data_IF_260044966889
#
_entry.id   IF_260044966889
#
_cell.length_a   1.000
_cell.length_b   1.000
_cell.length_c   1.000
_cell.angle_alpha   90.00
_cell.angle_beta   90.00
_cell.angle_gamma   90.00
#
_symmetry.space_group_name_H-M   'P 1'
#
loop_
_entity.id
_entity.type
_entity.pdbx_description
1 polymer ?
#
# COMPACT_ATOMS: atom_id res chain seq x y z
N UNK A 1 -14.18 -11.34 29.05
CA UNK A 1 -13.60 -9.66 29.01
C UNK A 1 -14.14 -9.41 27.75
N UNK A 2 -15.16 -8.24 28.61
CA UNK A 2 -15.80 -6.99 27.53
C UNK A 2 -14.92 -6.23 26.53
N UNK A 3 -15.03 -6.84 25.36
CA UNK A 3 -14.37 -6.16 24.07
C UNK A 3 -15.14 -5.15 23.67
N UNK A 4 -14.80 -3.94 23.51
CA UNK A 4 -15.42 -2.79 23.49
C UNK A 4 -16.56 -3.03 21.79
N UNK A 5 -17.88 -2.39 21.75
CA UNK A 5 -18.78 -3.20 20.94
C UNK A 5 -18.50 -2.63 19.37
N UNK A 6 -17.50 -2.12 19.18
CA UNK A 6 -16.99 -1.39 18.04
C UNK A 6 -15.95 -2.76 17.03
N UNK A 7 -15.49 -3.20 18.32
CA UNK A 7 -14.34 -4.34 17.94
C UNK A 7 -15.03 -5.93 17.39
N UNK A 8 -16.23 -6.20 18.29
CA UNK A 8 -16.86 -6.86 18.42
C UNK A 8 -18.20 -7.18 16.71
N UNK A 9 -18.16 -5.69 16.31
CA UNK A 9 -19.09 -5.88 15.34
C UNK A 9 -18.57 -5.17 13.95
N UNK A 10 -16.80 -5.54 13.67
CA UNK A 10 -15.89 -5.39 13.01
C UNK A 10 -15.67 -7.10 13.21
N UNK A 11 -15.20 -7.43 13.90
CA UNK A 11 -14.83 -9.24 14.27
C UNK A 11 -15.69 -10.06 12.83
N UNK A 12 -17.20 -9.60 13.24
CA UNK A 12 -18.77 -9.89 13.24
C UNK A 12 -18.64 -9.97 11.32
N UNK A 13 -18.11 -8.71 11.07
CA UNK A 13 -18.14 -8.11 9.54
C UNK A 13 -17.35 -8.90 8.71
N UNK A 14 -15.90 -9.22 9.80
CA UNK A 14 -14.91 -9.93 9.01
C UNK A 14 -15.22 -11.55 8.86
N UNK A 15 -15.83 -12.00 9.71
CA UNK A 15 -16.36 -13.44 10.19
C UNK A 15 -17.33 -13.44 9.43
N UNK A 16 -18.36 -12.71 8.38
CA UNK A 16 -19.32 -12.42 7.63
C UNK A 16 -18.80 -12.43 6.20
N UNK A 17 -18.24 -11.70 5.86
CA UNK A 17 -17.49 -11.70 5.00
C UNK A 17 -16.41 -12.60 4.37
N UNK A 18 -16.22 -13.65 4.99
CA UNK A 18 -15.78 -15.11 4.42
C UNK A 18 -14.49 -14.75 4.25
N UNK A 19 -14.47 -15.54 3.88
CA UNK A 19 -12.16 -15.75 3.49
C UNK A 19 -11.92 -14.47 2.22
N UNK A 20 -12.66 -14.05 1.83
CA UNK A 20 -12.11 -12.55 1.22
C UNK A 20 -11.83 -11.85 1.97
N UNK A 21 -12.47 -11.34 2.99
CA UNK A 21 -12.11 -10.39 4.16
C UNK A 21 -11.05 -10.48 4.78
N UNK A 22 -10.73 -12.01 5.10
CA UNK A 22 -8.83 -12.26 5.52
C UNK A 22 -8.48 -12.08 4.48
N UNK A 23 -8.35 -12.29 3.28
CA UNK A 23 -7.58 -11.91 2.13
C UNK A 23 -7.18 -10.55 1.92
N UNK A 24 -8.42 -10.08 2.04
CA UNK A 24 -8.13 -8.34 2.06
C UNK A 24 -7.65 -7.84 2.99
N UNK A 25 -7.43 -7.95 4.38
CA UNK A 25 -6.71 -8.48 5.37
C UNK A 25 -5.04 -8.48 5.37
N UNK A 26 -4.86 -9.55 4.83
CA UNK A 26 -3.49 -10.31 4.44
C UNK A 26 -2.45 -9.20 3.48
N UNK A 27 -3.85 -8.33 2.57
CA UNK A 27 -3.20 -7.69 1.39
C UNK A 27 -2.96 -6.35 2.03
N UNK A 28 -3.80 -5.70 2.57
CA UNK A 28 -3.63 -4.71 3.22
C UNK A 28 -2.29 -4.45 4.72
N UNK A 29 -2.35 -5.65 4.90
CA UNK A 29 -1.06 -6.07 5.78
C UNK A 29 0.10 -5.84 5.14
N UNK A 30 0.27 -6.70 3.92
CA UNK A 30 1.48 -6.92 3.05
C UNK A 30 1.46 -5.33 2.49
N UNK A 31 0.68 -4.45 1.93
CA UNK A 31 0.88 -3.31 1.66
C UNK A 31 1.08 -2.74 2.53
N UNK A 32 0.72 -2.40 4.08
CA UNK A 32 1.11 -1.62 4.93
C UNK A 32 2.96 -1.83 5.39
N UNK A 33 3.23 -3.44 5.30
CA UNK A 33 4.41 -3.72 5.26
C UNK A 33 5.38 -3.60 4.36
N UNK A 34 4.94 -3.37 2.96
CA UNK A 34 5.89 -2.82 2.12
C UNK A 34 6.08 -1.15 2.52
N UNK A 35 5.18 -0.67 2.75
CA UNK A 35 4.85 0.73 3.12
C UNK A 35 5.95 1.31 3.95
N UNK A 36 5.58 0.67 4.79
CA UNK A 36 6.71 1.25 6.23
C UNK A 36 8.43 0.31 5.92
N UNK A 37 8.33 -0.69 5.35
CA UNK A 37 9.72 -0.74 4.92
C UNK A 37 10.29 0.19 3.66
N UNK A 38 9.89 0.92 2.95
CA UNK A 38 9.82 2.06 2.47
C UNK A 38 10.38 3.17 2.84
N UNK A 39 9.32 3.63 3.40
CA UNK A 39 9.19 4.67 4.68
C UNK A 39 10.39 4.76 5.32
N UNK A 40 10.70 3.82 6.14
CA UNK A 40 11.88 3.69 7.28
C UNK A 40 13.11 3.43 6.29
N UNK A 41 12.85 2.97 5.40
CA UNK A 41 14.27 3.23 4.14
C UNK A 41 14.83 4.63 4.27
N UNK A 42 14.11 5.04 2.89
CA UNK A 42 13.83 6.42 3.19
C UNK A 42 13.95 7.26 4.30
N UNK A 43 13.65 7.00 5.11
CA UNK A 43 14.12 8.13 6.80
C UNK A 43 15.20 7.80 7.46
N UNK A 44 15.79 6.37 6.91
CA UNK A 44 17.41 6.28 7.33
C UNK A 44 18.49 6.21 6.69
N UNK A 45 17.76 6.86 5.22
CA UNK A 45 18.96 7.33 4.46
C UNK A 45 18.87 9.00 4.92
N UNK A 46 19.88 8.77 5.99
CA UNK A 46 20.09 10.53 6.63
C UNK A 46 21.59 10.74 5.70
N UNK A 47 20.21 11.73 5.06
CA UNK A 47 21.08 12.40 3.66
C UNK A 47 22.08 13.51 3.84
N UNK A 48 22.33 14.29 5.28
CA UNK A 48 23.54 14.26 5.59
C UNK A 48 25.20 14.12 6.22
N UNK A 49 25.02 12.86 6.20
CA UNK A 49 26.43 12.13 6.61
C UNK A 49 26.94 11.27 5.80
N UNK A 50 26.21 10.40 4.81
CA UNK A 50 27.34 9.85 3.59
C UNK A 50 27.39 10.52 2.36
N UNK A 51 26.80 11.56 2.21
CA UNK A 51 26.76 12.98 1.35
C UNK A 51 28.54 13.65 1.29
N UNK A 52 29.01 13.68 2.56
CA UNK A 52 29.98 14.27 2.97
C UNK A 52 31.15 13.72 3.00
N UNK A 53 31.09 12.09 3.19
CA UNK A 53 32.01 11.39 3.28
C UNK A 53 32.40 10.59 1.75
N UNK A 54 31.23 10.29 1.36
CA UNK A 54 31.84 10.42 -0.15
C UNK A 54 32.51 11.47 -1.38
N UNK A 55 31.40 12.59 -1.15
CA UNK A 55 32.27 14.24 -1.82
C UNK A 55 33.58 14.50 -1.61
N UNK A 56 34.31 13.66 0.03
CA UNK A 56 35.76 14.03 -0.41
C UNK A 56 36.56 13.06 -1.10
N UNK A 57 36.17 12.21 -1.41
CA UNK A 57 37.35 11.21 -2.53
C UNK A 57 36.25 11.11 -3.90
N UNK A 58 37.44 11.40 -5.20
CA UNK A 58 37.17 12.03 -6.34
C UNK A 58 36.54 10.55 -6.98
N UNK A 59 35.31 9.87 -6.26
CA UNK A 59 34.36 8.79 -7.17
C UNK A 59 33.05 9.31 -7.35
N UNK A 60 33.31 10.44 -8.87
CA UNK A 60 32.16 10.67 -9.49
C UNK A 60 31.10 9.69 -9.73
N UNK A 61 31.93 8.10 -10.11
CA UNK A 61 31.39 7.05 -10.53
C UNK A 61 30.08 6.62 -9.32
N UNK A 62 31.32 6.67 -8.06
CA UNK A 62 30.45 6.08 -6.78
C UNK A 62 28.98 6.79 -6.38
N UNK A 63 28.54 7.87 -6.88
CA UNK A 63 27.57 9.40 -6.25
C UNK A 63 26.67 8.78 -7.60
N UNK A 64 26.84 8.40 -8.48
CA UNK A 64 25.79 7.88 -10.00
C UNK A 64 25.35 6.15 -9.81
N UNK A 65 26.36 5.57 -9.48
CA UNK A 65 25.91 4.12 -8.75
C UNK A 65 25.04 4.03 -8.09
N UNK A 66 25.38 4.79 -7.09
CA UNK A 66 24.96 4.45 -5.63
C UNK A 66 23.07 5.35 -5.88
N UNK A 67 22.98 6.78 -6.39
CA UNK A 67 22.11 7.16 -6.88
C UNK A 67 21.06 6.23 -7.48
N UNK A 68 21.56 5.32 -8.77
CA UNK A 68 21.25 4.48 -9.18
C UNK A 68 20.28 3.20 -9.39
N UNK A 69 21.51 2.67 -7.81
CA UNK A 69 20.82 1.65 -7.17
C UNK A 69 19.87 2.17 -5.97
N UNK A 70 19.92 3.29 -5.68
CA UNK A 70 18.53 3.79 -4.56
C UNK A 70 17.11 4.11 -5.60
N UNK A 71 17.42 4.30 -6.84
CA UNK A 71 16.27 4.48 -7.76
C UNK A 71 15.44 3.33 -7.72
N UNK A 72 16.30 2.50 -8.49
CA UNK A 72 15.88 1.33 -8.63
C UNK A 72 15.28 0.53 -7.24
N UNK A 73 15.75 0.52 -6.41
CA UNK A 73 15.24 -0.31 -4.93
C UNK A 73 13.95 0.61 -4.69
N UNK A 74 14.00 2.07 -4.86
CA UNK A 74 12.56 2.96 -4.85
C UNK A 74 11.46 2.83 -5.68
N UNK A 75 11.69 2.51 -6.86
CA UNK A 75 10.24 2.36 -8.00
C UNK A 75 9.81 1.39 -7.56
N UNK A 76 11.00 0.02 -7.90
CA UNK A 76 10.14 -1.21 -7.38
C UNK A 76 9.72 -1.34 -6.37
N UNK A 77 9.59 -0.95 -5.24
CA UNK A 77 9.28 -1.01 -4.00
C UNK A 77 7.84 -0.50 -4.49
N UNK A 78 7.84 1.06 -5.23
CA UNK A 78 6.70 1.87 -5.68
C UNK A 78 6.26 1.15 -6.31
N UNK A 79 6.25 0.48 -6.91
CA UNK A 79 6.23 -0.71 -8.44
C UNK A 79 4.69 -1.75 -7.79
N UNK A 80 5.84 -2.36 -6.83
CA UNK A 80 4.69 -3.37 -5.65
C UNK A 80 3.78 -3.00 -5.19
N UNK A 81 4.02 -2.00 -4.30
CA UNK A 81 3.04 -1.17 -3.30
C UNK A 81 1.84 -0.64 -4.82
N UNK A 82 2.04 -0.06 -5.91
CA UNK A 82 1.09 0.20 -6.80
C UNK A 82 -0.26 -0.91 -7.21
N UNK A 83 0.52 -2.12 -7.29
CA UNK A 83 0.22 -3.30 -7.50
C UNK A 83 -0.62 -3.37 -6.72
N UNK A 84 -0.64 -3.51 -5.82
CA UNK A 84 -1.64 -4.11 -4.02
C UNK A 84 -2.63 -3.42 -4.06
N UNK A 85 -1.71 -2.00 -3.87
CA UNK A 85 -3.23 -1.21 -4.39
C UNK A 85 -4.22 -0.91 -5.13
N UNK A 86 -3.77 -1.54 -6.25
CA UNK A 86 -5.10 -1.61 -7.66
C UNK A 86 -5.93 -2.86 -7.29
N UNK A 87 -5.04 -3.81 -6.67
CA UNK A 87 -5.31 -5.44 -6.40
C UNK A 87 -6.65 -5.14 -5.25
N UNK A 88 -6.82 -4.45 -4.29
CA UNK A 88 -7.59 -4.26 -3.30
C UNK A 88 -8.65 -3.87 -3.65
N UNK A 89 -9.21 -3.06 -4.61
CA UNK A 89 -10.56 -2.41 -4.76
C UNK A 89 -10.89 -4.16 -5.63
N UNK A 90 -10.54 -4.51 -6.67
CA UNK A 90 -10.63 -5.73 -7.59
C UNK A 90 -11.11 -7.19 -6.45
N UNK A 91 -10.15 -7.06 -5.20
CA UNK A 91 -10.51 -8.22 -4.03
C UNK A 91 -11.74 -7.68 -3.36
N UNK A 92 -11.94 -6.31 -3.27
CA UNK A 92 -13.39 -6.15 -2.58
C UNK A 92 -14.50 -6.57 -3.55
N UNK A 93 -14.39 -6.06 -5.08
CA UNK A 93 -15.50 -6.40 -5.88
C UNK A 93 -15.65 -7.75 -5.99
N UNK A 94 -14.65 -8.50 -6.12
CA UNK A 94 -14.82 -9.90 -6.06
C UNK A 94 -15.09 -10.80 -4.63
N UNK A 95 -15.44 -10.02 -3.83
CA UNK A 95 -16.03 -10.02 -2.57
C UNK A 95 -17.48 -9.92 -3.00
N UNK A 96 -18.19 -9.20 -3.00
CA UNK A 96 -19.47 -8.75 -3.33
C UNK A 96 -20.22 -10.19 -4.60
N UNK A 97 -19.42 -10.33 -5.47
CA UNK A 97 -20.03 -11.16 -6.26
C UNK A 97 -20.14 -12.61 -5.52
N UNK A 98 -19.57 -13.20 -4.91
CA UNK A 98 -19.15 -14.04 -4.60
C UNK A 98 -19.99 -13.87 -3.04
N UNK A 99 -20.04 -12.45 -2.28
CA UNK A 99 -21.27 -12.77 -1.33
C UNK A 99 -22.53 -12.65 -1.91
N UNK A 100 -23.07 -12.30 -2.96
CA UNK A 100 -24.12 -12.47 -3.80
C UNK A 100 -24.66 -13.60 -4.11
N UNK A 101 -23.90 -14.18 -4.68
CA UNK A 101 -24.14 -15.86 -5.35
C UNK A 101 -24.03 -16.59 -3.96
N UNK A 102 -23.38 -16.62 -2.87
CA UNK A 102 -24.19 -17.66 -1.54
C UNK A 102 -25.41 -17.01 -1.40
N UNK A 103 -25.68 -15.60 -1.44
CA UNK A 103 -27.41 -15.29 -1.16
C UNK A 103 -27.76 -15.78 -1.78
N UNK A 104 -27.68 -15.69 -3.57
CA UNK A 104 -28.78 -16.44 -4.09
C UNK A 104 -29.09 -18.08 -3.96
N UNK A 105 -27.82 -18.80 -3.30
CA UNK A 105 -27.83 -20.14 -3.06
C UNK A 105 -29.55 -20.32 -2.27
N UNK A 106 -29.04 -19.78 -1.26
CA UNK A 106 -29.82 -19.61 0.03
C UNK A 106 -31.35 -19.14 -0.05
N UNK A 107 -31.61 -18.69 -1.22
CA UNK A 107 -32.96 -18.50 -1.40
C UNK A 107 -33.46 -19.88 -2.18
N UNK A 108 -32.47 -20.29 -3.24
CA UNK A 108 -33.14 -21.11 -3.78
C UNK A 108 -33.61 -22.61 -2.77
N UNK A 109 -33.25 -22.55 -1.62
CA UNK A 109 -33.47 -23.64 -0.76
C UNK A 109 -34.70 -23.06 0.51
N UNK A 110 -35.08 -21.83 0.75
CA UNK A 110 -35.78 -21.43 1.52
C UNK A 110 -36.92 -20.95 0.51
N UNK A 111 -37.90 -21.35 0.49
CA UNK A 111 -38.92 -20.19 0.08
C UNK A 111 -39.73 -19.46 0.94
N UNK A 112 -39.65 -17.83 0.86
CA UNK A 112 -40.99 -17.24 1.74
C UNK A 112 -39.97 -16.15 2.07
N UNK A 113 -41.09 -15.41 3.66
CA UNK A 113 -40.48 -14.20 3.49
C UNK A 113 -38.85 -13.70 4.22
N UNK A 114 -38.41 -15.08 4.88
CA UNK A 114 -37.00 -15.12 4.63
C UNK A 114 -35.98 -14.87 3.71
N UNK A 115 -36.22 -15.21 2.47
CA UNK A 115 -35.71 -14.36 1.76
C UNK A 115 -35.39 -13.46 1.18
N UNK A 116 -36.41 -12.79 1.41
CA UNK A 116 -35.94 -10.79 0.91
C UNK A 116 -34.87 -10.31 2.39
N UNK A 117 -34.81 -11.14 3.56
CA UNK A 117 -34.25 -10.73 4.77
C UNK A 117 -32.89 -11.23 4.47
N UNK A 118 -32.22 -12.37 3.85
CA UNK A 118 -31.26 -12.67 3.44
C UNK A 118 -30.50 -12.20 2.38
N UNK A 119 -31.33 -11.71 1.19
CA UNK A 119 -30.99 -10.80 0.40
C UNK A 119 -30.72 -9.26 0.70
N UNK A 120 -31.01 -8.84 1.91
CA UNK A 120 -30.51 -7.68 2.35
C UNK A 120 -29.03 -7.92 3.57
N UNK A 121 -29.14 -8.77 3.86
CA UNK A 121 -27.85 -9.28 4.70
C UNK A 121 -26.64 -9.31 4.24
N UNK A 122 -27.05 -10.03 2.63
CA UNK A 122 -26.00 -10.32 1.66
C UNK A 122 -25.22 -9.14 0.87
N UNK A 123 -26.26 -8.32 0.83
CA UNK A 123 -26.05 -7.33 -0.39
C UNK A 123 -25.10 -6.04 0.97
N UNK A 124 -25.74 -6.19 1.99
CA UNK A 124 -24.88 -5.54 3.09
C UNK A 124 -23.61 -6.02 3.52
N UNK A 125 -23.42 -7.02 3.60
CA UNK A 125 -21.91 -7.19 3.57
C UNK A 125 -21.02 -7.09 2.24
N UNK A 126 -21.71 -7.63 1.39
CA UNK A 126 -21.58 -7.16 0.27
C UNK A 126 -20.42 -5.73 0.16
N UNK A 127 -21.12 -4.58 0.17
CA UNK A 127 -21.10 -3.30 0.23
C UNK A 127 -20.17 -3.17 1.33
N UNK A 128 -20.06 -3.85 2.58
CA UNK A 128 -19.06 -3.13 3.28
C UNK A 128 -17.76 -3.95 2.58
N UNK A 129 -17.58 -4.96 2.45
CA UNK A 129 -16.56 -5.46 1.89
C UNK A 129 -15.68 -4.73 0.73
N UNK A 130 -16.65 -4.36 -0.59
CA UNK A 130 -16.35 -3.20 -1.74
C UNK A 130 -15.82 -1.97 -0.87
N UNK A 131 -15.85 -1.22 0.42
CA UNK A 131 -16.30 -0.12 1.17
C UNK A 131 -14.64 -0.31 1.95
N UNK A 132 -14.09 -1.51 2.17
CA UNK A 132 -13.10 -1.89 2.84
C UNK A 132 -12.15 -1.63 2.10
N UNK A 133 -12.06 -2.68 0.65
CA UNK A 133 -10.79 -2.40 -0.17
C UNK A 133 -10.85 -1.07 -0.87
N UNK A 134 -11.83 0.08 -0.93
CA UNK A 134 -11.64 1.11 -1.25
C UNK A 134 -10.96 1.76 -0.34
N UNK A 135 -11.15 1.94 0.52
CA UNK A 135 -10.71 2.33 1.78
C UNK A 135 -9.15 1.62 2.21
N UNK A 136 -8.67 0.71 1.87
CA UNK A 136 -7.25 0.36 1.86
C UNK A 136 -6.43 1.08 0.92
N UNK A 137 -6.86 1.02 -0.33
CA UNK A 137 -6.54 1.48 -1.94
C UNK A 137 -6.19 2.87 -1.73
N UNK A 138 -7.20 3.77 -1.38
CA UNK A 138 -7.23 5.47 -1.29
C UNK A 138 -6.00 5.40 0.30
N UNK A 139 -6.05 5.01 1.10
CA UNK A 139 -4.91 5.01 2.19
C UNK A 139 -3.40 4.89 1.45
N UNK A 140 -3.50 3.46 0.92
CA UNK A 140 -2.52 3.24 0.00
C UNK A 140 -1.75 4.01 -0.37
N UNK A 141 -2.72 4.57 -1.61
CA UNK A 141 -2.25 5.77 -2.79
C UNK A 141 -1.49 6.82 -2.20
N UNK A 142 -2.10 7.48 -0.74
CA UNK A 142 -1.89 8.57 0.01
C UNK A 142 -0.46 8.08 0.48
N UNK A 143 0.36 7.42 1.20
CA UNK A 143 1.30 6.35 1.55
C UNK A 143 2.31 6.51 0.76
N UNK A 144 1.76 6.17 -0.62
CA UNK A 144 2.97 6.16 -1.50
C UNK A 144 3.25 7.25 -2.24
N UNK A 145 2.23 7.96 -2.36
CA UNK A 145 2.10 9.52 -2.88
C UNK A 145 3.42 10.32 -1.75
N UNK A 146 3.36 10.25 -0.72
CA UNK A 146 4.34 10.70 0.22
C UNK A 146 5.36 10.27 0.46
N UNK A 147 5.74 8.97 0.56
CA UNK A 147 6.84 8.75 0.08
C UNK A 147 7.83 9.31 -1.48
N UNK A 148 6.77 9.14 -2.36
CA UNK A 148 7.47 9.46 -3.90
C UNK A 148 8.11 10.75 -3.72
N UNK A 149 6.83 11.64 -3.06
CA UNK A 149 7.04 13.03 -2.82
C UNK A 149 8.87 13.35 -1.81
N UNK A 150 8.94 12.30 -0.81
CA UNK A 150 10.37 12.67 0.01
C UNK A 150 11.58 12.05 -0.89
N UNK A 151 11.24 11.20 -1.51
CA UNK A 151 12.08 10.64 -2.38
C UNK A 151 13.09 11.45 -3.35
N UNK A 152 11.63 12.09 -4.29
CA UNK A 152 12.10 12.94 -5.24
C UNK A 152 12.80 14.52 -4.91
N UNK A 153 12.81 14.97 -3.39
CA UNK A 153 13.50 15.72 -2.51
C UNK A 153 15.09 15.23 -2.46
N UNK A 154 14.98 14.15 -2.07
CA UNK A 154 16.46 13.79 -1.81
C UNK A 154 17.10 13.49 -3.18
N UNK A 155 16.45 13.04 -4.37
CA UNK A 155 17.33 12.89 -5.83
C UNK A 155 17.51 14.18 -6.33
N UNK A 156 16.59 14.98 -6.01
CA UNK A 156 17.56 16.44 -6.28
C UNK A 156 18.55 17.13 -5.45
N UNK A 157 18.69 17.06 -4.32
CA UNK A 157 19.84 17.05 -3.70
C UNK A 157 21.19 16.41 -4.32
N UNK A 158 20.88 15.48 -4.68
CA UNK A 158 22.26 14.25 -5.41
C UNK A 158 22.46 15.09 -6.93
N UNK A 159 21.51 15.29 -7.67
CA UNK A 159 21.73 16.12 -8.42
C UNK A 159 23.09 17.56 -8.58
N UNK A 160 21.71 18.17 -7.46
CA UNK A 160 23.02 19.66 -7.18
C UNK A 160 24.35 19.44 -6.83
N UNK A 161 24.67 18.54 -5.92
CA UNK A 161 25.56 18.06 -5.46
C UNK A 161 26.67 17.63 -6.68
N UNK A 162 26.02 16.75 -7.37
CA UNK A 162 27.03 16.47 -9.10
C UNK A 162 27.41 17.30 -9.46
N UNK A 163 26.25 17.98 -9.71
CA UNK A 163 27.01 19.50 -10.46
C UNK A 163 27.97 20.32 -10.08
N UNK A 164 27.94 20.43 -8.91
CA UNK A 164 28.76 20.99 -7.57
C UNK A 164 30.18 20.63 -7.97
N UNK A 165 30.56 19.29 -8.20
CA UNK A 165 31.33 18.57 -7.99
C UNK A 165 32.04 18.73 -9.81
N UNK A 166 31.02 18.65 -10.35
CA UNK A 166 31.33 18.89 -11.76
C UNK A 166 32.21 20.09 -12.15
N UNK A 167 31.75 21.59 -11.38
CA UNK A 167 31.84 22.62 -11.36
C UNK A 167 33.29 22.77 -10.98
N UNK A 168 33.76 22.20 -9.75
CA UNK A 168 35.00 22.03 -9.13
C UNK A 168 35.84 20.81 -10.20
N UNK A 169 35.66 20.44 -10.37
CA UNK A 169 36.65 19.44 -11.35
C UNK A 169 36.84 19.85 -12.87
N UNK A 170 36.19 21.29 -13.41
CA UNK A 170 36.45 21.80 -14.42
C UNK A 170 37.18 22.97 -14.33
N UNK A 171 37.55 23.31 -13.09
CA UNK A 171 38.52 24.51 -12.55
C UNK A 171 39.91 24.40 -12.11
N UNK A 172 39.64 23.01 -12.37
CA UNK A 172 41.69 22.63 -12.07
C UNK A 172 42.30 21.64 -13.83
#
# INVERSE_FOLDING_TARGET
>A
MNLPPWLVTVWEIVLSGGPIMIALLFLAFLLYRNVIGLFLFTSRLDGPRVFKEQAQDDSRPAIQDFRDNLANIVSNQLTYAHVLIAAAPLLGLLGTVIGMLDTFKGIGAEAGQDTTKAVADGVKVALITTQTGLMIAIFGLFLTQIISRIYRKKDSQLLDLEIATMQKGLQK
#
